data_IF_548984593638
#
_entry.id   IF_548984593638
#
_cell.length_a   1.000
_cell.length_b   1.000
_cell.length_c   1.000
_cell.angle_alpha   90.00
_cell.angle_beta   90.00
_cell.angle_gamma   90.00
#
_symmetry.space_group_name_H-M   'P 1'
#
loop_
_entity.id
_entity.type
_entity.pdbx_description
1 polymer ?
#
# COMPACT_ATOMS: atom_id res chain seq x y z
N UNK A 1 6.40 -16.29 6.13
CA UNK A 1 5.08 -15.97 6.91
C UNK A 1 4.92 -17.54 7.92
N UNK A 2 3.91 -16.84 8.95
CA UNK A 2 3.77 -18.45 10.01
C UNK A 2 2.59 -19.14 8.91
N UNK A 3 2.55 -20.35 9.20
CA UNK A 3 2.12 -21.74 8.78
C UNK A 3 0.63 -21.12 9.01
N UNK A 4 -0.19 -20.98 10.27
CA UNK A 4 -1.20 -20.76 10.56
C UNK A 4 -1.96 -18.93 9.89
N UNK A 5 -1.00 -17.92 9.62
CA UNK A 5 -1.75 -17.01 8.49
C UNK A 5 -2.28 -17.73 6.83
N UNK A 6 -1.01 -18.56 6.96
CA UNK A 6 -1.79 -19.48 4.90
C UNK A 6 -2.82 -20.13 5.58
N UNK A 7 -2.50 -21.03 6.59
CA UNK A 7 -3.86 -21.66 6.76
C UNK A 7 -5.24 -20.76 6.97
N UNK A 8 -5.46 -19.77 7.87
CA UNK A 8 -6.10 -18.62 7.50
C UNK A 8 -6.78 -18.22 6.27
N UNK A 9 -5.76 -17.68 5.41
CA UNK A 9 -6.05 -17.07 4.45
C UNK A 9 -6.67 -18.09 3.30
N UNK A 10 -6.56 -19.31 3.23
CA UNK A 10 -6.68 -20.62 2.48
C UNK A 10 -8.02 -20.43 2.75
N UNK A 11 -8.21 -21.06 4.17
CA UNK A 11 -9.73 -20.90 4.63
C UNK A 11 -10.66 -19.75 3.97
N UNK A 12 -10.33 -18.61 4.06
CA UNK A 12 -11.17 -17.40 3.54
C UNK A 12 -11.16 -17.35 2.25
N UNK A 13 -10.55 -17.97 1.63
CA UNK A 13 -9.96 -18.28 0.12
C UNK A 13 -11.27 -18.94 -0.32
N UNK A 14 -11.10 -20.25 0.16
CA UNK A 14 -11.93 -21.11 -0.51
C UNK A 14 -13.25 -21.08 0.33
N UNK A 15 -13.56 -20.44 0.92
CA UNK A 15 -15.21 -19.93 1.57
C UNK A 15 -15.72 -18.98 0.55
N UNK A 16 -14.96 -17.96 0.22
CA UNK A 16 -15.33 -16.85 -1.15
C UNK A 16 -15.23 -17.42 -2.46
N UNK A 17 -14.68 -18.51 -2.65
CA UNK A 17 -14.30 -19.09 -3.47
C UNK A 17 -15.85 -20.28 -3.95
N UNK A 18 -16.16 -20.57 -2.99
CA UNK A 18 -17.44 -21.44 -2.86
C UNK A 18 -18.85 -20.74 -2.76
N UNK A 19 -19.05 -19.65 -1.92
CA UNK A 19 -19.87 -18.51 -2.72
C UNK A 19 -20.13 -17.79 -3.83
N UNK A 20 -18.57 -17.48 -4.29
CA UNK A 20 -18.93 -16.78 -5.81
C UNK A 20 -18.84 -17.98 -6.58
N UNK A 21 -19.11 -19.73 -6.15
CA UNK A 21 -19.31 -20.63 -7.35
C UNK A 21 -18.15 -21.17 -8.09
N UNK A 22 -17.02 -20.96 -8.00
CA UNK A 22 -15.81 -21.16 -8.28
C UNK A 22 -15.51 -22.66 -8.32
N UNK A 23 -14.76 -23.34 -8.91
CA UNK A 23 -14.16 -24.58 -8.98
C UNK A 23 -12.63 -24.38 -8.75
N UNK A 24 -12.39 -23.35 -10.18
CA UNK A 24 -11.01 -23.05 -9.95
C UNK A 24 -10.93 -21.43 -10.07
N UNK A 25 -9.89 -21.16 -8.98
CA UNK A 25 -9.50 -19.57 -9.40
C UNK A 25 -8.12 -20.04 -9.94
N UNK A 26 -7.68 -18.95 -10.90
CA UNK A 26 -6.37 -18.69 -11.35
C UNK A 26 -5.83 -17.21 -10.92
N UNK A 27 -4.66 -17.00 -10.33
CA UNK A 27 -3.95 -16.12 -9.55
C UNK A 27 -2.94 -16.25 -10.89
N UNK A 28 -2.67 -14.44 -10.92
CA UNK A 28 -1.76 -14.29 -11.72
C UNK A 28 -1.05 -13.49 -11.28
N UNK A 29 0.58 -13.61 -11.24
CA UNK A 29 1.63 -12.10 -10.41
C UNK A 29 3.13 -12.60 -10.99
N UNK A 30 3.69 -11.33 -10.97
CA UNK A 30 5.36 -11.26 -11.30
C UNK A 30 6.40 -11.19 -10.14
N UNK A 31 7.25 -10.20 -10.40
CA UNK A 31 8.48 -10.04 -9.18
C UNK A 31 8.04 -8.82 -8.81
N UNK A 32 7.19 -7.89 -9.43
CA UNK A 32 6.82 -6.47 -9.08
C UNK A 32 5.47 -6.24 -8.88
N UNK A 33 4.65 -7.56 -8.95
CA UNK A 33 2.96 -7.58 -8.87
C UNK A 33 2.54 -9.07 -8.34
N UNK A 34 2.88 -8.92 -6.56
CA UNK A 34 2.38 -10.35 -6.46
C UNK A 34 1.79 -10.15 -5.35
N UNK A 35 0.54 -8.93 -5.04
CA UNK A 35 0.10 -9.07 -3.86
C UNK A 35 -1.31 -10.06 -3.61
N UNK A 36 -1.58 -10.27 -5.07
CA UNK A 36 -2.61 -11.48 -4.95
C UNK A 36 -2.23 -13.00 -4.96
N UNK A 37 -0.57 -13.15 -5.59
CA UNK A 37 -0.66 -14.21 -5.35
C UNK A 37 -0.08 -14.30 -3.66
N UNK A 38 0.94 -13.49 -3.03
CA UNK A 38 1.21 -13.53 -1.46
C UNK A 38 -0.52 -13.58 -1.06
N UNK A 39 -1.38 -12.99 -1.10
CA UNK A 39 -2.92 -13.41 -0.29
C UNK A 39 -3.28 -14.49 -0.76
N UNK A 40 -2.96 -15.42 -2.16
CA UNK A 40 -3.89 -16.80 -2.00
C UNK A 40 -2.49 -18.08 -1.91
N UNK A 41 -1.19 -18.11 -1.94
CA UNK A 41 -0.34 -18.42 -1.67
C UNK A 41 1.11 -18.59 -0.90
N UNK A 42 1.42 -17.10 -0.62
CA UNK A 42 1.79 -16.33 0.50
C UNK A 42 3.56 -16.67 -0.31
N UNK A 43 3.44 -16.54 -1.37
CA UNK A 43 4.48 -16.47 -2.81
C UNK A 43 4.36 -15.23 -3.48
N UNK A 44 5.77 -14.55 -3.62
CA UNK A 44 6.86 -13.49 -3.94
C UNK A 44 7.72 -13.78 -5.00
N UNK A 45 7.48 -13.68 -6.36
CA UNK A 45 8.39 -14.53 -7.52
C UNK A 45 9.14 -13.33 -7.40
N UNK A 46 10.98 -14.49 -7.34
CA UNK A 46 11.71 -13.45 -7.51
C UNK A 46 12.28 -13.03 -8.87
N UNK A 47 11.51 -13.89 -9.50
CA UNK A 47 11.58 -13.30 -10.94
C UNK A 47 10.51 -13.64 -12.12
N UNK A 48 10.60 -13.27 -13.28
CA UNK A 48 9.33 -13.54 -13.84
C UNK A 48 7.98 -13.77 -13.59
N UNK A 49 7.66 -14.09 -14.26
CA UNK A 49 5.64 -14.45 -13.98
C UNK A 49 5.51 -15.67 -12.74
N UNK A 50 4.48 -15.77 -12.21
CA UNK A 50 4.19 -17.39 -11.77
C UNK A 50 2.74 -17.72 -11.90
N UNK A 51 1.81 -18.45 -11.53
CA UNK A 51 0.53 -19.08 -11.85
C UNK A 51 -0.14 -19.67 -10.80
N UNK A 52 -0.54 -19.17 -10.33
CA UNK A 52 -0.93 -20.03 -9.25
C UNK A 52 -2.85 -21.08 -9.39
N UNK A 53 -2.77 -22.07 -9.33
CA UNK A 53 -4.60 -22.10 -9.36
C UNK A 53 -4.95 -23.18 -7.97
N UNK A 54 -6.24 -22.83 -7.62
CA UNK A 54 -6.47 -23.25 -5.98
C UNK A 54 -8.04 -23.44 -6.54
N UNK A 55 -8.48 -24.61 -5.99
CA UNK A 55 -9.48 -25.56 -6.13
C UNK A 55 -9.98 -25.63 -4.35
N UNK A 56 -11.07 -26.00 -4.32
CA UNK A 56 -11.37 -26.81 -2.84
C UNK A 56 -10.41 -26.81 -2.15
N UNK A 57 -9.82 -28.51 -3.02
CA UNK A 57 -8.87 -29.28 -2.07
C UNK A 57 -7.42 -29.00 -2.12
N UNK A 58 -6.90 -28.30 -3.47
CA UNK A 58 -5.68 -28.30 -3.61
C UNK A 58 -5.29 -26.69 -3.97
N UNK A 59 -4.07 -26.98 -4.06
CA UNK A 59 -3.53 -25.76 -4.53
C UNK A 59 -2.12 -26.12 -5.26
N UNK A 60 -1.82 -25.01 -6.44
CA UNK A 60 -0.45 -25.44 -7.00
C UNK A 60 0.23 -24.12 -7.66
N UNK A 61 1.38 -24.14 -7.98
CA UNK A 61 1.96 -23.21 -8.59
C UNK A 61 2.85 -23.27 -9.62
N UNK A 62 2.58 -22.58 -11.12
CA UNK A 62 3.68 -23.09 -12.50
C UNK A 62 4.25 -21.72 -12.31
N UNK A 63 6.15 -21.84 -12.15
CA UNK A 63 6.82 -20.77 -12.53
C UNK A 63 7.71 -20.63 -13.67
N UNK A 64 8.64 -20.09 -14.29
CA UNK A 64 9.57 -19.61 -15.23
C UNK A 64 10.46 -20.43 -15.31
N UNK A 65 11.14 -21.11 -13.98
CA UNK A 65 12.58 -21.16 -13.65
C UNK A 65 12.56 -22.40 -12.80
N UNK A 66 13.53 -23.54 -13.38
CA UNK A 66 13.68 -24.88 -12.26
C UNK A 66 14.18 -23.90 -10.24
N UNK A 67 15.21 -22.99 -10.53
CA UNK A 67 15.68 -22.31 -9.65
C UNK A 67 14.13 -21.57 -8.43
N UNK A 68 13.73 -21.35 -9.30
CA UNK A 68 12.27 -20.54 -8.33
C UNK A 68 11.44 -21.49 -8.03
N UNK A 69 11.32 -22.44 -8.85
CA UNK A 69 10.46 -24.00 -8.18
C UNK A 69 11.58 -24.37 -6.65
N UNK A 70 12.74 -24.64 -6.87
CA UNK A 70 13.24 -25.24 -5.58
C UNK A 70 13.17 -24.24 -4.38
N UNK A 71 13.32 -23.17 -4.91
CA UNK A 71 13.44 -21.80 -3.67
C UNK A 71 12.04 -21.65 -3.09
N UNK A 72 11.07 -21.63 -3.44
CA UNK A 72 9.41 -21.68 -3.45
C UNK A 72 9.14 -23.52 -2.60
N UNK A 73 9.41 -24.36 -3.13
CA UNK A 73 9.86 -25.86 -2.16
C UNK A 73 10.35 -25.87 -1.20
N UNK A 74 11.30 -25.55 -0.87
CA UNK A 74 12.12 -25.45 0.07
C UNK A 74 11.89 -24.03 1.21
N UNK A 75 10.83 -22.85 0.87
CA UNK A 75 10.24 -22.12 1.47
C UNK A 75 9.10 -22.15 2.36
N UNK A 76 8.77 -23.53 1.50
CA UNK A 76 6.96 -23.93 2.07
C UNK A 76 7.17 -25.33 1.41
N UNK A 77 7.65 -26.62 2.44
CA UNK A 77 7.77 -27.41 2.42
C UNK A 77 6.01 -28.23 2.07
N UNK A 78 5.81 -28.87 1.30
CA UNK A 78 4.50 -29.59 0.65
C UNK A 78 3.30 -28.29 -0.09
N UNK A 79 3.81 -27.15 -0.82
CA UNK A 79 3.84 -26.84 -1.63
C UNK A 79 3.92 -27.50 -3.02
N UNK A 80 3.09 -27.71 -3.84
CA UNK A 80 2.83 -28.15 -5.63
C UNK A 80 3.46 -27.29 -6.17
N UNK A 81 5.08 -27.20 -6.74
CA UNK A 81 5.41 -26.44 -7.97
C UNK A 81 5.94 -26.92 -8.71
N UNK A 82 5.66 -26.24 -10.07
CA UNK A 82 5.72 -26.93 -11.48
C UNK A 82 6.69 -25.50 -11.95
N UNK A 83 7.81 -25.97 -12.59
CA UNK A 83 8.38 -25.25 -13.65
C UNK A 83 8.15 -25.34 -14.89
N UNK A 84 8.11 -24.45 -16.10
CA UNK A 84 8.28 -24.39 -17.13
C UNK A 84 8.82 -23.08 -17.74
N UNK A 85 9.76 -23.22 -19.23
CA UNK A 85 10.80 -22.25 -19.76
C UNK A 85 9.05 -21.38 -20.50
N UNK A 86 7.99 -22.05 -20.87
CA UNK A 86 6.62 -21.72 -21.66
C UNK A 86 5.69 -21.76 -20.21
N UNK A 87 5.69 -20.82 -19.81
CA UNK A 87 5.12 -20.82 -18.60
C UNK A 87 3.69 -20.66 -18.66
N UNK A 88 3.30 -19.73 -19.77
CA UNK A 88 1.60 -19.43 -20.22
C UNK A 88 1.19 -20.32 -21.35
N UNK A 89 1.95 -21.42 -22.36
CA UNK A 89 1.59 -22.19 -22.89
C UNK A 89 1.53 -23.51 -21.87
N UNK A 90 2.26 -23.26 -20.79
CA UNK A 90 2.00 -24.66 -20.58
C UNK A 90 0.50 -24.94 -18.73
N UNK A 91 0.71 -23.39 -18.55
CA UNK A 91 -0.58 -22.98 -17.98
C UNK A 91 -2.19 -23.19 -18.76
N UNK A 92 -1.48 -22.95 -19.82
CA UNK A 92 -3.14 -23.06 -20.58
C UNK A 92 -3.04 -23.91 -21.08
N UNK A 93 -2.06 -24.85 -21.25
CA UNK A 93 -2.44 -26.49 -21.18
C UNK A 93 -3.20 -27.28 -20.16
N UNK A 94 -2.41 -26.79 -19.12
CA UNK A 94 -3.33 -27.09 -17.57
C UNK A 94 -4.66 -27.04 -17.83
N UNK A 95 -5.10 -25.47 -17.58
CA UNK A 95 -6.78 -25.46 -17.66
C UNK A 95 -7.07 -25.66 -18.79
N UNK A 96 -6.78 -26.19 -20.17
CA UNK A 96 -7.66 -27.18 -21.15
C UNK A 96 -8.00 -27.76 -20.93
N UNK A 97 -6.80 -29.07 -20.53
CA UNK A 97 -6.94 -30.16 -19.70
C UNK A 97 -8.28 -30.82 -18.41
N UNK A 98 -8.00 -29.33 -17.36
CA UNK A 98 -8.63 -29.97 -16.42
C UNK A 98 -10.52 -29.41 -16.88
N UNK A 99 -10.73 -28.52 -18.08
CA UNK A 99 -12.05 -28.55 -18.09
C UNK A 99 -12.77 -28.02 -16.76
N UNK A 100 -12.19 -26.91 -15.56
CA UNK A 100 -12.83 -26.85 -14.75
C UNK A 100 -14.26 -25.76 -15.09
N UNK A 101 -15.37 -26.38 -14.48
CA UNK A 101 -16.78 -26.10 -14.46
C UNK A 101 -16.49 -23.97 -14.61
N UNK A 102 -16.68 -23.88 -13.37
CA UNK A 102 -16.72 -22.57 -13.39
C UNK A 102 -15.01 -21.56 -12.92
N UNK A 103 -14.35 -21.06 -13.66
CA UNK A 103 -13.15 -20.36 -13.60
C UNK A 103 -13.13 -19.17 -13.14
N UNK A 104 -12.59 -18.78 -12.10
CA UNK A 104 -11.81 -16.95 -11.76
C UNK A 104 -10.81 -16.76 -12.09
N UNK A 105 -10.64 -15.64 -12.23
CA UNK A 105 -9.52 -15.14 -12.74
C UNK A 105 -8.84 -14.09 -12.18
N UNK A 106 -8.13 -13.75 -11.57
CA UNK A 106 -6.98 -12.57 -11.11
C UNK A 106 -6.33 -12.32 -10.77
N UNK A 107 -5.45 -10.97 -11.05
CA UNK A 107 -6.01 -9.59 -11.17
C UNK A 107 -6.31 -9.90 -12.69
N UNK A 108 -7.92 -9.86 -12.95
CA UNK A 108 -8.10 -9.60 -14.78
C UNK A 108 -7.75 -8.60 -15.41
N UNK A 109 -7.34 -7.52 -14.86
CA UNK A 109 -6.86 -6.51 -15.40
C UNK A 109 -4.94 -6.78 -15.78
N UNK A 110 -4.46 -7.53 -15.16
CA UNK A 110 -3.27 -7.95 -15.71
C UNK A 110 -2.77 -9.17 -15.90
N UNK A 111 -3.65 -9.93 -15.89
CA UNK A 111 -3.54 -11.32 -16.21
C UNK A 111 -3.35 -11.61 -18.05
N UNK A 112 -2.08 -11.97 -18.12
CA UNK A 112 -1.76 -12.88 -19.93
C UNK A 112 -2.58 -12.69 -20.51
N UNK A 113 -3.02 -12.18 -21.62
CA UNK A 113 -3.50 -12.37 -22.60
C UNK A 113 -3.56 -13.69 -23.18
N UNK A 114 -2.90 -14.56 -23.51
CA UNK A 114 -2.58 -15.83 -23.92
C UNK A 114 -3.87 -16.98 -22.83
N UNK A 115 -3.14 -16.35 -21.49
CA UNK A 115 -4.58 -17.28 -20.41
C UNK A 115 -5.92 -16.85 -20.29
N UNK A 116 -5.68 -15.31 -20.52
CA UNK A 116 -7.58 -14.98 -20.77
C UNK A 116 -8.34 -15.55 -22.09
N UNK A 117 -7.29 -15.81 -23.53
CA UNK A 117 -7.90 -16.13 -24.20
C UNK A 117 -7.86 -17.35 -24.56
N UNK A 118 -7.70 -18.37 -23.56
CA UNK A 118 -7.58 -19.70 -23.47
C UNK A 118 -9.08 -20.18 -23.97
N UNK A 119 -9.22 -21.31 -24.86
CA UNK A 119 -10.39 -21.53 -25.02
C UNK A 119 -11.05 -22.33 -23.77
N UNK A 120 -10.94 -22.62 -22.18
CA UNK A 120 -11.14 -22.06 -20.84
C UNK A 120 -11.43 -20.67 -20.69
N UNK A 121 -10.32 -19.71 -21.08
CA UNK A 121 -10.60 -18.42 -20.89
C UNK A 121 -11.97 -17.68 -21.56
N UNK A 122 -13.16 -18.44 -22.64
CA UNK A 122 -14.21 -17.59 -22.96
C UNK A 122 -15.05 -18.17 -21.95
N UNK A 123 -14.91 -18.72 -21.06
CA UNK A 123 -16.13 -18.96 -19.57
C UNK A 123 -15.03 -18.46 -18.42
N UNK A 124 -14.27 -17.79 -18.41
CA UNK A 124 -13.30 -17.18 -17.05
C UNK A 124 -14.27 -15.85 -16.48
N UNK A 125 -14.85 -15.87 -15.34
CA UNK A 125 -15.10 -14.50 -14.73
C UNK A 125 -14.30 -14.01 -13.87
N UNK A 126 -13.92 -12.46 -13.84
CA UNK A 126 -13.21 -11.49 -13.07
C UNK A 126 -13.35 -11.73 -11.39
N UNK A 127 -12.37 -12.41 -11.22
CA UNK A 127 -12.74 -12.60 -9.55
C UNK A 127 -11.30 -11.72 -8.58
N UNK A 128 -11.07 -10.38 -9.44
CA UNK A 128 -10.57 -9.52 -9.06
C UNK A 128 -11.15 -8.95 -7.52
N UNK A 129 -12.27 -8.39 -7.61
CA UNK A 129 -12.89 -7.65 -6.60
C UNK A 129 -13.50 -8.69 -5.46
N UNK A 130 -13.38 -10.14 -5.62
CA UNK A 130 -13.13 -10.87 -4.42
C UNK A 130 -12.16 -11.32 -3.77
N UNK A 131 -11.17 -11.02 -4.83
CA UNK A 131 -9.31 -11.23 -3.30
C UNK A 131 -9.16 -9.75 -2.90
N UNK A 132 -10.08 -8.64 -3.75
CA UNK A 132 -9.67 -7.46 -3.11
C UNK A 132 -10.70 -7.06 -1.69
N UNK A 133 -12.25 -7.68 -1.89
CA UNK A 133 -12.95 -7.77 -0.64
C UNK A 133 -12.07 -8.66 0.16
N UNK A 134 -11.62 -9.37 0.27
CA UNK A 134 -10.63 -10.99 1.16
C UNK A 134 -9.52 -10.07 2.07
N UNK A 135 -8.92 -8.80 0.94
CA UNK A 135 -7.43 -8.32 1.29
C UNK A 135 -7.55 -6.72 2.36
N UNK A 136 -9.09 -6.24 1.61
CA UNK A 136 -9.86 -5.25 2.33
C UNK A 136 -9.37 -5.59 4.10
N UNK A 137 -9.87 -6.69 4.12
CA UNK A 137 -10.45 -6.67 5.80
C UNK A 137 -9.30 -7.72 6.54
N UNK A 138 -8.76 -7.47 7.33
CA UNK A 138 -7.05 -7.96 7.92
C UNK A 138 -8.03 -9.31 8.97
N UNK A 139 -7.26 -10.38 9.12
CA UNK A 139 -7.22 -11.32 10.02
C UNK A 139 -6.33 -10.22 11.54
N UNK A 140 -7.01 -10.91 12.61
CA UNK A 140 -6.28 -10.61 13.74
C UNK A 140 -4.51 -10.58 13.35
N UNK A 141 -4.23 -12.04 12.26
CA UNK A 141 -2.36 -12.11 12.24
C UNK A 141 -2.12 -11.05 11.45
N UNK A 142 -3.05 -10.77 10.21
CA UNK A 142 -2.76 -9.71 8.92
C UNK A 142 -2.28 -8.21 10.01
N UNK A 143 -3.32 -7.77 10.39
CA UNK A 143 -3.17 -6.80 11.56
C UNK A 143 -2.24 -6.73 12.38
N UNK A 144 -1.10 -7.40 12.95
CA UNK A 144 -0.02 -8.01 13.70
C UNK A 144 0.84 -7.48 12.55
N UNK A 145 0.71 -7.82 11.48
CA UNK A 145 1.80 -7.48 10.54
C UNK A 145 1.60 -5.80 9.86
N UNK A 146 0.86 -5.45 9.58
CA UNK A 146 0.43 -3.97 9.56
C UNK A 146 1.09 -3.28 10.56
N UNK A 147 0.60 -3.86 12.25
CA UNK A 147 1.18 -3.07 12.98
C UNK A 147 2.32 -3.09 13.19
N UNK A 148 3.51 -3.81 12.50
CA UNK A 148 4.75 -4.02 12.56
C UNK A 148 5.25 -3.13 11.37
N UNK A 149 4.84 -3.19 10.61
CA UNK A 149 5.35 -2.23 9.31
C UNK A 149 5.02 -0.72 9.93
N UNK A 150 4.07 -0.25 10.31
CA UNK A 150 3.90 0.99 10.94
C UNK A 150 4.54 1.19 12.08
N UNK A 151 5.09 0.26 13.29
CA UNK A 151 6.31 0.88 13.34
C UNK A 151 7.60 0.82 12.64
N UNK A 152 7.49 0.20 12.29
CA UNK A 152 9.29 0.17 10.88
C UNK A 152 8.86 1.66 10.75
N UNK A 153 7.73 2.41 10.10
CA UNK A 153 7.53 3.15 9.07
C UNK A 153 7.54 4.60 10.17
N UNK A 154 6.90 4.60 11.49
CA UNK A 154 7.45 5.29 12.86
C UNK A 154 9.22 5.60 13.48
N UNK A 155 9.78 4.32 13.36
CA UNK A 155 11.35 4.27 13.61
C UNK A 155 11.88 5.03 12.81
N UNK A 156 11.38 4.36 11.46
CA UNK A 156 12.23 5.13 9.74
C UNK A 156 11.72 6.33 9.51
N UNK A 157 10.88 7.37 10.02
CA UNK A 157 10.61 8.67 9.61
C UNK A 157 11.63 8.96 11.05
N UNK A 158 11.61 8.94 11.78
CA UNK A 158 12.93 9.50 13.36
C UNK A 158 14.68 9.16 12.21
N UNK A 159 15.17 7.97 11.86
CA UNK A 159 16.09 8.29 10.57
C UNK A 159 15.69 9.49 9.82
N UNK A 160 14.98 9.15 9.32
CA UNK A 160 14.90 10.40 8.71
C UNK A 160 14.62 11.71 8.18
N UNK A 161 14.05 11.96 9.41
CA UNK A 161 14.49 13.64 9.99
C UNK A 161 15.38 14.16 10.90
N UNK A 162 16.26 12.66 11.34
CA UNK A 162 17.60 12.87 12.00
C UNK A 162 18.97 13.08 10.87
N UNK A 163 18.72 12.52 9.42
CA UNK A 163 19.38 12.86 8.21
C UNK A 163 19.07 14.03 7.19
N UNK A 164 18.08 14.54 7.71
CA UNK A 164 18.02 15.38 6.82
C UNK A 164 18.79 17.08 7.25
N UNK A 165 19.34 16.83 6.44
CA UNK A 165 20.70 18.10 6.75
C UNK A 165 20.51 19.74 5.75
N UNK A 166 21.00 20.50 5.99
CA UNK A 166 21.25 21.05 4.80
C UNK A 166 22.04 20.93 3.89
N UNK A 167 22.00 21.04 2.55
CA UNK A 167 23.40 21.05 1.54
C UNK A 167 22.93 19.42 1.16
N UNK A 168 22.55 18.71 1.92
CA UNK A 168 22.29 17.04 1.19
C UNK A 168 21.19 17.02 0.07
N UNK A 169 21.71 15.76 -0.48
CA UNK A 169 20.75 15.78 -1.54
C UNK A 169 19.17 14.97 -1.42
N UNK A 170 18.19 15.09 -1.49
CA UNK A 170 17.52 14.52 -1.52
C UNK A 170 17.55 13.12 -2.36
N UNK A 171 18.07 12.60 -2.65
CA UNK A 171 18.77 10.99 -2.98
C UNK A 171 19.70 10.91 -2.04
N UNK A 172 20.50 11.55 -1.21
CA UNK A 172 21.18 10.94 -0.71
C UNK A 172 20.58 10.59 1.35
N UNK A 173 19.56 11.88 1.38
CA UNK A 173 18.57 11.55 2.89
C UNK A 173 17.86 10.48 2.21
N UNK A 174 17.45 10.01 1.51
CA UNK A 174 16.51 9.16 0.74
C UNK A 174 17.42 7.51 1.08
N UNK A 175 18.93 7.92 0.80
CA UNK A 175 19.36 6.64 0.61
C UNK A 175 19.97 6.23 2.20
N UNK A 176 20.21 6.86 3.10
CA UNK A 176 20.32 6.78 4.60
C UNK A 176 19.17 6.06 5.14
N UNK A 177 18.03 6.33 4.22
CA UNK A 177 16.77 5.99 5.31
C UNK A 177 16.79 4.45 4.82
N UNK A 178 16.70 4.18 3.67
CA UNK A 178 16.82 2.83 2.50
C UNK A 178 17.84 2.02 3.13
N UNK A 179 19.00 2.21 3.28
CA UNK A 179 20.21 1.61 3.89
C UNK A 179 19.98 1.33 5.61
N UNK A 180 18.79 1.84 6.20
CA UNK A 180 18.53 1.51 7.89
C UNK A 180 17.39 0.40 7.32
N UNK A 181 16.45 0.92 6.84
CA UNK A 181 15.71 -0.07 6.22
C UNK A 181 15.43 -1.52 6.04
N UNK A 182 16.83 -1.99 5.00
CA UNK A 182 17.41 -2.82 5.23
C UNK A 182 17.77 -3.96 5.73
N UNK A 183 18.55 -2.88 6.67
CA UNK A 183 18.87 -3.52 8.19
C UNK A 183 17.78 -3.93 8.75
N UNK A 184 16.93 -3.56 8.73
CA UNK A 184 15.44 -4.04 9.79
C UNK A 184 15.02 -4.76 9.02
N UNK A 185 15.14 -5.79 7.89
CA UNK A 185 14.65 -6.28 6.79
C UNK A 185 13.49 -6.19 6.05
N UNK A 186 13.34 -4.81 5.89
CA UNK A 186 12.50 -4.18 4.73
C UNK A 186 13.17 -4.42 3.50
N UNK A 187 12.34 -5.59 2.69
CA UNK A 187 12.64 -5.50 1.80
C UNK A 187 12.59 -4.74 0.40
N UNK A 188 11.35 -3.54 0.73
CA UNK A 188 10.49 -2.87 -0.61
C UNK A 188 10.19 -1.53 0.86
N UNK A 189 10.73 -0.35 -0.35
CA UNK A 189 9.75 0.78 0.55
C UNK A 189 8.91 2.11 -0.44
N UNK A 190 7.83 2.34 -0.67
CA UNK A 190 7.87 3.07 -1.45
C UNK A 190 7.47 4.47 -1.19
N UNK A 191 8.57 5.27 -1.79
CA UNK A 191 8.83 7.00 -1.41
C UNK A 191 8.85 8.12 -2.08
N UNK A 192 8.16 8.91 -1.63
CA UNK A 192 8.45 10.01 -2.43
C UNK A 192 8.72 11.30 -2.07
N UNK A 193 8.98 12.21 -2.07
CA UNK A 193 9.13 13.35 -0.89
C UNK A 193 9.31 14.92 -2.18
N UNK A 194 9.39 16.07 -1.44
CA UNK A 194 9.71 17.04 -1.75
C UNK A 194 9.84 18.13 -1.04
N UNK A 195 11.24 18.79 -1.50
CA UNK A 195 11.71 19.51 -0.56
C UNK A 195 11.90 21.04 -0.90
N UNK A 196 11.71 22.26 -0.52
CA UNK A 196 11.38 24.04 -0.82
C UNK A 196 9.86 24.34 -0.23
N UNK A 197 10.10 25.38 -0.76
CA UNK A 197 9.01 26.23 -0.49
C UNK A 197 7.59 26.47 -1.13
N UNK A 198 7.44 27.49 -1.55
CA UNK A 198 5.83 27.53 -2.23
C UNK A 198 5.99 27.43 -3.85
N UNK A 199 7.06 27.27 -4.47
CA UNK A 199 7.18 26.60 -5.25
C UNK A 199 6.93 25.12 -5.87
N UNK A 200 6.98 24.27 -4.57
CA UNK A 200 6.80 22.63 -4.65
C UNK A 200 5.46 22.31 -4.28
N UNK A 201 4.76 21.90 -5.78
CA UNK A 201 3.45 21.84 -6.06
C UNK A 201 2.96 20.50 -5.83
N UNK A 202 4.50 19.04 -5.56
CA UNK A 202 3.60 17.64 -5.72
C UNK A 202 4.87 17.51 -5.01
N UNK A 203 5.17 16.08 -4.66
CA UNK A 203 6.07 15.32 -4.18
C UNK A 203 6.91 14.25 -5.53
N UNK A 204 8.09 13.97 -5.69
CA UNK A 204 8.20 13.18 -7.02
C UNK A 204 9.11 12.25 -5.83
N UNK A 205 9.55 11.03 -7.10
CA UNK A 205 11.14 10.36 -6.72
C UNK A 205 12.04 11.50 -6.18
N UNK A 206 13.16 11.11 -5.24
CA UNK A 206 14.26 11.94 -4.79
C UNK A 206 14.85 12.19 -5.77
N UNK A 207 15.50 13.65 -5.69
CA UNK A 207 16.66 14.05 -6.63
C UNK A 207 17.59 14.77 -6.50
N UNK A 208 17.87 15.52 -7.75
CA UNK A 208 19.28 16.00 -7.15
C UNK A 208 19.95 17.45 -6.41
N UNK A 209 17.98 17.50 -5.98
CA UNK A 209 17.84 18.87 -5.65
C UNK A 209 18.87 19.24 -3.87
N UNK A 210 19.51 20.13 -3.65
CA UNK A 210 19.97 20.14 -2.58
C UNK A 210 18.96 20.92 -1.21
N UNK A 211 19.23 20.36 -0.05
CA UNK A 211 18.09 20.66 0.62
C UNK A 211 18.63 22.63 1.32
N UNK A 212 17.86 23.85 1.78
CA UNK A 212 18.14 24.77 1.94
C UNK A 212 17.44 25.02 3.31
N UNK A 213 18.33 25.88 4.16
CA UNK A 213 17.49 26.64 5.67
C UNK A 213 16.76 26.92 5.23
N UNK A 214 15.42 26.48 6.06
CA UNK A 214 13.84 26.57 5.46
C UNK A 214 12.90 26.21 4.75
N UNK A 215 13.77 25.14 4.11
CA UNK A 215 13.04 24.67 3.63
C UNK A 215 11.42 23.44 4.09
N UNK A 216 10.38 23.38 3.62
CA UNK A 216 9.85 22.19 3.74
C UNK A 216 10.03 21.08 3.34
N UNK A 217 10.31 19.41 4.03
CA UNK A 217 10.65 18.72 3.73
C UNK A 217 9.52 17.75 3.52
N UNK A 218 8.91 17.48 2.79
CA UNK A 218 7.87 16.31 2.91
C UNK A 218 8.01 15.06 2.08
N UNK A 219 7.15 13.81 3.13
CA UNK A 219 7.93 12.51 2.80
C UNK A 219 6.32 11.41 2.93
N UNK A 220 6.22 10.62 1.95
CA UNK A 220 5.38 9.54 2.10
C UNK A 220 6.79 8.51 3.01
N UNK A 221 6.44 7.31 3.25
CA UNK A 221 7.18 6.62 3.98
C UNK A 221 6.56 5.44 4.01
N UNK A 222 6.35 4.30 3.19
CA UNK A 222 5.90 3.04 2.99
C UNK A 222 6.53 1.85 3.01
N UNK A 223 7.08 1.07 3.99
CA UNK A 223 7.89 0.58 4.24
C UNK A 223 7.04 -0.89 3.88
N UNK A 224 7.54 -2.19 3.70
CA UNK A 224 7.11 -3.30 3.38
C UNK A 224 7.73 -4.52 4.49
N UNK A 225 6.98 -5.25 5.27
CA UNK A 225 7.26 -6.20 5.82
C UNK A 225 7.01 -7.39 5.82
N UNK A 226 7.24 -8.46 5.87
CA UNK A 226 6.74 -9.63 5.82
C UNK A 226 5.69 -9.11 4.45
N UNK A 227 5.20 -8.69 3.13
CA UNK A 227 4.81 -8.43 2.18
C UNK A 227 3.20 -7.37 3.05
N UNK A 228 3.51 -6.67 4.11
CA UNK A 228 2.48 -5.80 4.35
C UNK A 228 3.19 -4.59 4.33
N UNK A 229 2.50 -3.78 3.87
CA UNK A 229 2.42 -1.76 3.88
C UNK A 229 1.94 -1.08 4.78
N UNK A 230 2.44 -0.62 4.87
CA UNK A 230 2.22 0.85 6.51
C UNK A 230 2.82 2.15 5.93
N UNK A 231 1.72 3.13 5.62
CA UNK A 231 2.49 4.54 5.63
C UNK A 231 2.40 5.57 6.69
N UNK A 232 3.37 6.46 6.85
CA UNK A 232 3.32 7.43 7.07
C UNK A 232 3.50 8.87 6.62
N UNK A 233 3.18 9.88 6.50
CA UNK A 233 3.12 11.12 6.03
C UNK A 233 3.40 11.91 7.18
N UNK A 234 4.68 12.57 6.39
CA UNK A 234 5.24 13.84 7.29
C UNK A 234 5.61 15.12 6.47
N UNK A 235 5.40 16.07 6.93
CA UNK A 235 6.48 17.12 6.39
C UNK A 235 7.11 17.81 7.91
N UNK A 236 8.94 17.96 7.97
CA UNK A 236 9.22 18.55 8.50
C UNK A 236 10.00 19.80 8.25
N UNK A 237 10.40 21.08 8.98
CA UNK A 237 11.34 21.80 8.18
C UNK A 237 12.81 21.87 8.49
N UNK A 238 13.78 22.30 8.19
CA UNK A 238 14.96 22.69 8.13
C UNK A 238 15.40 23.70 8.35
N UNK A 239 14.90 24.25 10.17
CA UNK A 239 15.18 24.93 10.79
C UNK A 239 14.71 25.26 11.40
N UNK A 240 13.71 26.72 11.92
CA UNK A 240 12.68 27.27 12.51
C UNK A 240 11.85 27.52 11.81
N UNK A 241 10.64 27.21 11.63
CA UNK A 241 9.44 27.27 11.10
C UNK A 241 8.64 28.68 11.52
N UNK A 242 8.57 29.49 10.07
CA UNK A 242 8.35 30.35 10.23
C UNK A 242 6.46 30.69 10.51
N UNK A 243 5.88 31.57 10.99
CA UNK A 243 4.66 31.57 11.18
C UNK A 243 3.51 31.51 10.45
N UNK A 244 3.76 31.83 8.99
CA UNK A 244 2.81 31.35 7.56
C UNK A 244 3.21 29.72 7.22
N UNK A 245 4.28 29.04 7.48
CA UNK A 245 4.06 27.80 7.87
C UNK A 245 3.40 26.74 8.86
N UNK A 246 3.51 27.59 10.08
CA UNK A 246 2.88 26.92 11.37
C UNK A 246 1.40 27.16 11.36
N UNK A 247 1.30 28.29 10.33
CA UNK A 247 -0.37 28.33 10.39
C UNK A 247 -0.94 27.43 9.19
N UNK A 248 -0.11 27.53 8.15
CA UNK A 248 -0.57 26.38 6.70
C UNK A 248 -1.24 25.15 7.67
N UNK A 249 0.08 24.76 8.11
CA UNK A 249 0.18 23.19 8.75
C UNK A 249 -0.80 22.84 9.74
N UNK A 250 -1.40 23.57 10.75
CA UNK A 250 -2.27 24.43 11.78
C UNK A 250 -3.91 23.64 10.35
N UNK A 251 -3.97 23.90 9.39
CA UNK A 251 -5.18 23.48 8.19
C UNK A 251 -4.88 22.05 8.16
N UNK A 252 -3.96 21.66 8.17
CA UNK A 252 -3.73 20.32 7.39
C UNK A 252 -3.93 19.35 8.85
N UNK A 253 -3.05 19.67 10.06
CA UNK A 253 -3.72 18.74 11.05
C UNK A 253 -5.02 18.80 11.24
N UNK A 254 -6.07 20.17 11.10
CA UNK A 254 -7.62 19.98 11.32
C UNK A 254 -8.50 19.10 10.16
N UNK A 255 -7.65 18.89 8.70
CA UNK A 255 -7.98 18.28 8.16
C UNK A 255 -7.60 16.48 8.36
N UNK A 256 -6.67 16.44 8.44
CA UNK A 256 -6.32 14.71 9.17
C UNK A 256 -6.92 14.54 10.60
N UNK A 257 -7.44 15.30 11.24
CA UNK A 257 -8.14 15.24 12.46
C UNK A 257 -9.60 15.21 12.15
N UNK A 258 -10.20 15.26 11.34
CA UNK A 258 -11.52 15.60 10.86
C UNK A 258 -11.55 13.76 9.61
N UNK A 259 -10.62 13.85 9.23
CA UNK A 259 -10.53 12.77 8.14
C UNK A 259 -10.65 11.88 9.01
N UNK A 260 -9.95 11.46 10.21
CA UNK A 260 -9.67 10.18 11.24
C UNK A 260 -11.03 10.16 12.00
N UNK A 261 -11.58 10.93 12.14
CA UNK A 261 -13.13 11.55 13.15
C UNK A 261 -14.10 10.56 11.95
N UNK A 262 -13.94 10.64 10.67
CA UNK A 262 -15.10 10.12 9.89
C UNK A 262 -14.46 8.41 9.95
N UNK A 263 -13.43 8.23 9.94
CA UNK A 263 -13.24 6.47 9.78
C UNK A 263 -14.06 6.21 10.91
N UNK A 264 -15.11 5.28 10.97
CA UNK A 264 -16.11 4.35 11.81
C UNK A 264 -16.49 3.89 10.74
N UNK A 265 -17.42 2.54 11.41
CA UNK A 265 -18.12 1.32 10.73
C UNK A 265 -19.23 2.48 10.11
N UNK A 266 -20.08 1.91 8.86
CA UNK A 266 -21.12 2.52 8.61
C UNK A 266 -20.63 3.46 7.60
N UNK A 267 -19.35 4.70 7.60
CA UNK A 267 -19.45 5.71 6.77
C UNK A 267 -18.79 5.08 5.59
N UNK A 268 -18.50 5.91 4.28
CA UNK A 268 -18.01 5.19 3.65
C UNK A 268 -16.37 6.28 2.98
N UNK A 269 -15.68 5.65 2.11
CA UNK A 269 -14.27 6.07 1.80
C UNK A 269 -14.87 7.99 1.85
N UNK A 270 -15.81 7.94 0.57
CA UNK A 270 -16.10 9.34 0.43
C UNK A 270 -16.55 10.18 1.19
N UNK A 271 -17.30 9.52 2.87
CA UNK A 271 -17.47 10.89 3.95
C UNK A 271 -15.85 10.94 4.53
N UNK A 272 -15.01 9.92 4.32
CA UNK A 272 -13.20 10.48 4.68
C UNK A 272 -13.23 11.19 4.10
N UNK A 273 -12.96 11.16 3.06
CA UNK A 273 -12.56 12.40 2.18
C UNK A 273 -13.49 13.84 1.70
N UNK A 274 -14.38 13.79 2.12
CA UNK A 274 -15.56 15.13 1.92
C UNK A 274 -15.30 15.42 3.65
N UNK A 275 -15.02 14.60 4.86
CA UNK A 275 -14.77 15.42 6.06
C UNK A 275 -13.08 16.28 6.12
N UNK A 276 -12.51 15.60 5.22
CA UNK A 276 -10.92 16.32 5.39
C UNK A 276 -11.10 17.63 4.01
N UNK A 277 -11.65 17.53 3.00
CA UNK A 277 -11.72 18.35 2.08
C UNK A 277 -12.79 19.49 2.10
N UNK A 278 -13.63 19.56 3.12
CA UNK A 278 -14.80 20.57 3.95
C UNK A 278 -13.76 21.38 4.90
N UNK A 279 -12.87 20.98 5.45
CA UNK A 279 -11.79 21.52 6.14
C UNK A 279 -11.01 22.98 5.43
N UNK A 280 -10.37 22.09 4.09
CA UNK A 280 -9.69 22.94 3.26
C UNK A 280 -11.10 23.96 2.63
N UNK A 281 -12.50 23.66 2.28
CA UNK A 281 -13.12 24.71 1.70
C UNK A 281 -13.33 25.86 2.74
N UNK A 282 -13.73 25.90 3.96
CA UNK A 282 -13.55 26.58 4.77
C UNK A 282 -12.67 27.31 5.08
N UNK A 283 -11.07 26.79 4.54
CA UNK A 283 -10.14 27.76 5.01
C UNK A 283 -9.92 28.29 3.65
N UNK A 284 -11.26 28.56 2.43
CA UNK A 284 -10.89 29.32 1.42
C UNK A 284 -9.48 28.57 0.30
N UNK A 285 -9.43 27.06 0.79
CA UNK A 285 -8.70 26.30 -0.03
C UNK A 285 -9.09 25.65 -0.95
N UNK A 286 -10.47 25.43 -1.24
CA UNK A 286 -11.45 24.56 -2.39
C UNK A 286 -10.66 24.30 -3.92
N UNK A 287 -9.84 25.40 -4.36
CA UNK A 287 -9.15 24.91 -5.71
C UNK A 287 -8.34 23.86 -5.33
N UNK A 288 -7.82 23.40 -4.16
CA UNK A 288 -6.71 23.00 -4.00
C UNK A 288 -6.61 21.64 -3.20
N UNK A 289 -8.12 20.89 -3.49
CA UNK A 289 -8.55 19.61 -2.98
C UNK A 289 -9.10 19.33 -4.65
N UNK A 290 -8.67 19.63 -5.58
CA UNK A 290 -9.21 18.88 -6.68
C UNK A 290 -8.11 18.49 -7.28
N UNK A 291 -8.21 17.41 -8.35
CA UNK A 291 -7.30 16.33 -8.87
C UNK A 291 -6.03 16.94 -9.47
N UNK A 292 -5.88 18.03 -10.16
CA UNK A 292 -4.73 18.86 -10.19
C UNK A 292 -3.83 19.07 -9.25
N UNK A 293 -4.46 18.85 -8.04
CA UNK A 293 -3.22 19.47 -6.51
C UNK A 293 -2.80 18.18 -5.64
N UNK A 294 -3.94 17.45 -5.80
CA UNK A 294 -4.09 15.98 -4.83
C UNK A 294 -4.49 14.95 -6.01
N UNK A 295 -4.42 13.65 -5.74
CA UNK A 295 -4.76 12.41 -6.31
C UNK A 295 -5.88 12.08 -5.05
N UNK A 296 -5.21 11.53 -4.11
CA UNK A 296 -6.43 10.92 -2.83
C UNK A 296 -6.35 11.55 -1.93
N UNK A 297 -7.27 10.87 -0.45
CA UNK A 297 -7.32 11.63 0.52
C UNK A 297 -7.02 10.32 1.56
N UNK A 298 -6.51 9.66 1.17
CA UNK A 298 -6.08 8.31 1.68
C UNK A 298 -6.02 7.03 0.78
N UNK A 299 -6.28 6.08 1.18
CA UNK A 299 -6.19 4.65 0.69
C UNK A 299 -5.95 3.50 1.60
N UNK A 300 -6.29 2.14 1.08
CA UNK A 300 -6.28 1.01 1.99
C UNK A 300 -4.84 0.70 1.56
N UNK A 301 -4.28 -0.32 2.78
CA UNK A 301 -2.89 -0.67 3.61
C UNK A 301 -3.12 -2.09 3.64
N UNK A 302 -1.75 -2.46 3.57
CA UNK A 302 -1.94 -4.04 3.59
C UNK A 302 -0.95 -5.10 2.38
N UNK A 303 -1.55 -5.84 2.23
CA UNK A 303 -0.49 -6.68 0.61
C UNK A 303 -0.75 -5.61 -0.19
N UNK A 304 -0.94 -4.62 0.00
CA UNK A 304 -1.10 -3.90 -1.23
C UNK A 304 -0.72 -2.19 -1.29
N UNK A 305 0.08 -1.52 -1.80
CA UNK A 305 0.64 -0.14 -1.55
C UNK A 305 -0.38 0.96 -1.68
N UNK A 306 -1.95 0.95 -2.46
CA UNK A 306 -2.65 1.74 -3.20
C UNK A 306 -3.86 1.15 -3.22
N UNK A 307 -4.76 1.57 -2.44
CA UNK A 307 -6.12 0.88 -2.92
C UNK A 307 -7.09 0.00 -1.72
N UNK A 308 -7.42 0.42 -2.04
CA UNK A 308 -8.81 1.34 -2.06
C UNK A 308 -8.54 2.65 -2.13
N UNK A 309 -8.93 3.73 -2.96
CA UNK A 309 -8.76 5.11 -2.87
C UNK A 309 -9.75 5.83 -1.56
N UNK A 310 -9.42 6.79 -0.95
CA UNK A 310 -9.85 8.10 -0.24
C UNK A 310 -10.36 8.54 -1.03
N UNK A 311 -11.50 8.97 -1.99
CA UNK A 311 -12.66 9.71 -2.92
C UNK A 311 -13.42 9.94 -2.56
N UNK A 312 -14.30 11.54 -2.62
CA UNK A 312 -15.48 11.78 -2.56
C UNK A 312 -16.62 11.11 -3.36
N UNK A 313 -16.37 10.31 -4.09
CA UNK A 313 -16.68 9.65 -5.38
C UNK A 313 -16.91 8.12 -5.18
N UNK A 314 -16.29 7.57 -4.12
CA UNK A 314 -16.01 6.20 -3.64
C UNK A 314 -17.08 5.72 -2.37
N UNK A 315 -17.94 4.76 -2.99
CA UNK A 315 -18.73 4.74 -2.09
C UNK A 315 -18.60 3.28 -0.74
N UNK A 316 -17.49 3.11 -1.25
CA UNK A 316 -16.97 1.87 -0.12
C UNK A 316 -17.60 1.70 1.39
N UNK A 317 -17.83 1.06 1.52
CA UNK A 317 -18.21 0.89 3.39
C UNK A 317 -16.76 0.94 4.25
N UNK A 318 -16.86 1.36 5.16
CA UNK A 318 -15.84 1.58 6.34
C UNK A 318 -16.45 -0.22 7.37
N UNK A 319 -15.65 -1.07 6.74
CA UNK A 319 -15.77 -2.18 7.72
C UNK A 319 -14.94 -2.20 8.59
N UNK A 320 -15.48 -2.76 10.15
CA UNK A 320 -14.28 -3.28 11.23
C UNK A 320 -13.44 -4.46 10.60
N UNK A 321 -11.78 -3.86 11.31
CA UNK A 321 -11.01 -4.04 10.17
C UNK A 321 -9.91 -4.09 9.20
N UNK A 322 -11.00 -3.22 9.01
CA UNK A 322 -10.20 -2.58 7.72
C UNK A 322 -8.72 -1.40 7.68
N UNK A 323 -7.70 -1.72 6.96
CA UNK A 323 -6.95 -0.69 7.58
C UNK A 323 -6.36 0.53 6.87
N UNK A 324 -6.08 1.76 6.57
CA UNK A 324 -5.45 2.72 5.61
C UNK A 324 -5.01 3.50 6.16
N UNK A 325 -4.28 4.71 4.99
CA UNK A 325 -3.67 5.47 5.46
C UNK A 325 -4.66 6.97 4.97
N UNK A 326 -4.77 7.51 6.10
CA UNK A 326 -5.79 8.83 6.04
C UNK A 326 -4.74 10.17 5.93
N UNK A 327 -4.68 10.90 5.14
CA UNK A 327 -3.90 12.03 4.33
C UNK A 327 -4.36 13.38 3.41
N UNK A 328 -4.78 14.17 4.26
CA UNK A 328 -5.20 15.42 3.82
C UNK A 328 -3.62 16.21 2.50
N UNK A 329 -3.28 15.65 2.14
CA UNK A 329 -1.92 16.00 1.06
C UNK A 329 -2.92 16.77 -0.06
N UNK A 330 -2.01 17.75 0.16
CA UNK A 330 -2.39 19.12 -1.24
C UNK A 330 -1.49 20.43 -0.79
N UNK A 331 -1.35 21.31 -2.33
CA UNK A 331 -0.78 22.15 -1.78
C UNK A 331 -1.29 23.42 -1.11
N UNK A 332 -0.42 23.80 -0.40
CA UNK A 332 -0.98 25.38 0.00
C UNK A 332 -0.46 26.57 -0.32
N UNK A 333 -0.85 27.79 -1.17
CA UNK A 333 -0.78 28.62 -1.76
C UNK A 333 0.51 29.66 -1.23
N UNK A 334 1.04 29.64 -0.34
CA UNK A 334 1.71 30.45 0.69
C UNK A 334 3.47 28.91 1.45
N UNK A 335 3.00 28.04 1.86
CA UNK A 335 3.77 27.24 2.38
C UNK A 335 4.44 25.84 1.33
N UNK A 336 3.55 25.84 0.28
CA UNK A 336 4.07 24.83 -0.87
C UNK A 336 2.99 23.77 -0.54
N UNK A 337 3.77 22.56 -1.21
CA UNK A 337 3.38 21.41 -0.69
C UNK A 337 3.29 20.68 0.49
N UNK A 338 2.34 20.38 1.29
CA UNK A 338 2.23 19.82 2.78
C UNK A 338 1.54 18.88 2.77
N UNK A 339 2.22 17.42 3.55
CA UNK A 339 1.87 16.22 3.87
C UNK A 339 1.60 16.21 5.28
N UNK A 340 0.72 15.23 5.88
CA UNK A 340 0.70 14.80 6.79
C UNK A 340 -0.58 13.62 6.90
N UNK A 341 -0.30 12.60 7.75
CA UNK A 341 -1.07 11.29 7.43
C UNK A 341 -0.59 10.29 8.19
N UNK A 342 -1.69 9.68 8.59
CA UNK A 342 -1.71 8.49 9.88
C UNK A 342 -2.35 7.14 8.89
N UNK A 343 -1.05 5.79 9.46
CA UNK A 343 -2.43 4.85 9.03
C UNK A 343 -3.14 4.47 10.36
N UNK A 344 -4.47 4.01 10.29
CA UNK A 344 -5.42 3.98 11.36
C UNK A 344 -6.00 2.40 10.47
N UNK A 345 -6.64 1.64 11.33
CA UNK A 345 -7.55 0.52 11.55
C UNK A 345 -8.87 1.01 11.86
N UNK A 346 -9.64 0.35 11.49
CA UNK A 346 -11.08 0.37 11.75
C UNK A 346 -11.51 -0.80 12.81
N UNK A 347 -12.66 0.23 13.81
CA UNK A 347 -12.91 -1.06 15.13
C UNK A 347 -14.28 -0.75 15.33
N UNK A 348 -15.25 -1.52 16.24
CA UNK A 348 -16.13 -1.89 15.89
C UNK A 348 -17.08 -0.43 16.09
N UNK A 349 -16.68 0.78 16.73
CA UNK A 349 -17.51 2.32 16.90
C UNK A 349 -16.45 3.22 16.48
N UNK A 350 -15.27 2.84 16.02
CA UNK A 350 -14.57 4.06 15.14
C UNK A 350 -13.61 3.20 14.63
N UNK A 351 -12.05 4.22 15.06
CA UNK A 351 -10.76 4.24 14.44
C UNK A 351 -9.92 3.79 15.33
N UNK A 352 -8.55 2.83 15.38
CA UNK A 352 -7.57 3.25 16.55
C UNK A 352 -6.39 3.53 15.38
N UNK A 353 -5.98 4.66 15.70
CA UNK A 353 -4.20 5.30 15.10
C UNK A 353 -3.67 4.35 15.10
N UNK A 354 -2.59 3.78 14.53
CA UNK A 354 -1.67 2.92 14.22
C UNK A 354 0.20 3.72 14.59
N UNK A 355 -0.02 4.72 13.92
CA UNK A 355 0.98 5.69 13.69
C UNK A 355 1.29 6.26 15.25
N UNK A 356 2.63 6.45 15.80
CA UNK A 356 2.84 7.25 16.97
C UNK A 356 3.55 8.27 16.43
N UNK A 357 4.27 8.76 15.53
CA UNK A 357 5.27 9.96 15.26
C UNK A 357 4.02 11.11 15.76
N UNK A 358 4.24 12.10 16.33
CA UNK A 358 3.89 13.19 16.45
C UNK A 358 3.36 13.88 15.57
N UNK A 359 2.21 14.54 15.37
CA UNK A 359 1.72 15.07 14.38
C UNK A 359 2.33 16.59 14.26
N UNK A 360 2.76 17.58 15.02
CA UNK A 360 3.44 18.81 15.03
C UNK A 360 4.47 19.02 13.43
N UNK A 361 4.67 19.88 13.28
CA UNK A 361 5.40 20.62 12.48
C UNK A 361 6.89 20.59 13.45
N UNK A 362 7.82 19.70 12.71
CA UNK A 362 8.89 19.37 13.62
C UNK A 362 10.00 20.09 12.81
N UNK A 363 10.92 20.30 13.46
CA UNK A 363 12.21 20.63 13.19
C UNK A 363 13.43 19.52 12.59
N UNK A 364 13.82 19.42 11.23
CA UNK A 364 15.20 18.73 11.50
C UNK A 364 16.16 18.78 12.81
N UNK A 365 16.96 18.02 13.04
CA UNK A 365 17.95 18.64 14.10
C UNK A 365 18.79 19.37 13.62
N UNK A 366 19.67 20.33 14.58
CA UNK A 366 20.34 20.87 14.28
C UNK A 366 21.92 20.35 13.80
N UNK A 367 22.14 20.71 12.66
CA UNK A 367 22.89 19.51 12.29
C UNK A 367 24.45 20.32 13.51
N UNK A 368 25.25 19.53 13.73
CA UNK A 368 26.37 19.47 14.29
C UNK A 368 27.34 20.29 13.54
N UNK A 369 27.46 21.60 13.90
CA UNK A 369 28.40 22.96 12.64
C UNK A 369 29.89 22.29 13.19
#
# INVERSE_FOLDING_TARGET
MSAQLRQERGVRLRTAMEQAGLDLLVVTGNAWRSDYLRYALDVTPMEGQAVAFVTADDAWLMVETPAEAERIAAEQPGMKVEWSADLLARARQALDAARPGRTGLAPAHSTPALLARSAAGAGMQAATAMLDGLMVRKSAAEADRVEQAVRLADEGYEVFRAAAQVGKREFELVGELEAWLRTQGCPENFMIMGSGGKEVRTMRPPGERQLAAGDLVTTELTPCLDGYYAQICRTLVLGTPTREQLDAYRVYLDALEAGIAAVKPGNTHGDVARAQNDIFRRHGLGEYVTSKYTRVRGHGMGLYVDGPHVLEDVDLVLEPDMTLVVHPNTYHPVAGYIVLGDTVRVTADGCRVLTRTPRELRSAPAGLA
#
